data_IF_630645431850
#
_entry.id   IF_630645431850
#
_cell.length_a   1.000
_cell.length_b   1.000
_cell.length_c   1.000
_cell.angle_alpha   90.00
_cell.angle_beta   90.00
_cell.angle_gamma   90.00
#
_symmetry.space_group_name_H-M   'P 1'
#
loop_
_entity.id
_entity.type
_entity.pdbx_description
1 polymer ?
#
# COMPACT_ATOMS: atom_id res chain seq x y z
N UNK A 1 -5.66 -3.90 -11.37
CA UNK A 1 -5.45 -3.44 -9.92
C UNK A 1 -3.51 -3.33 -10.54
N UNK A 2 -2.78 -2.43 -9.78
CA UNK A 2 -1.05 -2.43 -9.97
C UNK A 2 -0.52 -2.92 -8.32
N UNK A 3 0.31 -4.00 -8.91
CA UNK A 3 1.23 -4.52 -8.22
C UNK A 3 2.53 -4.03 -8.37
N UNK A 4 3.44 -4.62 -7.64
CA UNK A 4 4.69 -4.90 -7.63
C UNK A 4 5.15 -6.46 -7.95
N UNK A 5 6.28 -7.05 -8.28
CA UNK A 5 6.60 -7.86 -8.42
C UNK A 5 7.03 -9.13 -7.06
N UNK A 6 6.33 -9.03 -6.10
CA UNK A 6 6.65 -9.94 -5.32
C UNK A 6 6.11 -11.48 -5.68
N UNK A 7 6.66 -12.53 -5.28
CA UNK A 7 6.25 -13.95 -6.19
C UNK A 7 4.66 -14.06 -5.39
N UNK A 8 4.14 -14.05 -4.28
CA UNK A 8 2.75 -14.01 -4.18
C UNK A 8 1.81 -13.77 -5.10
N UNK A 9 2.17 -12.62 -5.88
CA UNK A 9 1.42 -11.83 -6.95
C UNK A 9 1.47 -12.23 -8.52
N UNK A 10 2.30 -13.35 -8.39
CA UNK A 10 2.54 -14.22 -9.65
C UNK A 10 2.27 -15.53 -9.43
N UNK A 11 1.82 -15.91 -8.19
CA UNK A 11 1.31 -17.25 -7.75
C UNK A 11 0.87 -18.38 -8.66
N UNK A 12 1.38 -19.56 -9.18
CA UNK A 12 0.11 -20.13 -10.30
C UNK A 12 -1.04 -20.50 -9.81
N UNK A 13 -1.18 -20.34 -8.26
CA UNK A 13 -2.13 -20.95 -7.47
C UNK A 13 -3.52 -19.99 -7.59
N UNK A 14 -2.98 -18.76 -8.37
CA UNK A 14 -3.96 -17.49 -8.39
C UNK A 14 -4.34 -17.25 -9.64
N UNK A 15 -3.53 -18.14 -10.58
CA UNK A 15 -3.75 -17.92 -12.36
C UNK A 15 -5.33 -18.46 -12.69
N UNK A 16 -6.29 -19.27 -12.00
CA UNK A 16 -7.28 -19.91 -12.35
C UNK A 16 -7.98 -18.50 -12.24
N UNK A 17 -7.72 -17.99 -11.09
CA UNK A 17 -8.60 -17.06 -10.21
C UNK A 17 -8.64 -15.69 -11.39
N UNK A 18 -7.51 -15.57 -11.63
CA UNK A 18 -6.96 -13.97 -12.48
C UNK A 18 -8.11 -14.34 -14.03
N UNK A 19 -8.09 -15.68 -14.24
CA UNK A 19 -8.42 -16.20 -15.82
C UNK A 19 -9.95 -16.01 -15.65
N UNK A 20 -10.85 -16.68 -14.97
CA UNK A 20 -12.31 -16.37 -14.03
C UNK A 20 -12.96 -15.26 -14.15
N UNK A 21 -11.73 -13.45 -13.99
CA UNK A 21 -11.84 -12.58 -14.13
C UNK A 21 -11.31 -11.55 -14.78
N UNK A 22 -10.56 -12.05 -15.82
CA UNK A 22 -10.34 -11.13 -16.58
C UNK A 22 -10.64 -9.91 -17.16
N UNK A 23 -12.21 -10.14 -17.60
CA UNK A 23 -13.12 -9.31 -18.23
C UNK A 23 -13.09 -7.90 -16.98
N UNK A 24 -12.73 -8.33 -15.83
CA UNK A 24 -13.18 -6.91 -15.34
C UNK A 24 -12.07 -6.52 -13.93
N UNK A 25 -10.92 -7.23 -14.06
CA UNK A 25 -9.81 -7.21 -13.19
C UNK A 25 -8.25 -7.58 -14.34
N UNK A 26 -7.88 -6.14 -14.88
CA UNK A 26 -6.70 -6.38 -15.40
C UNK A 26 -5.57 -6.08 -14.30
N UNK A 27 -4.64 -7.06 -14.31
CA UNK A 27 -3.29 -6.57 -13.10
C UNK A 27 -2.37 -5.98 -14.57
N UNK A 28 -1.81 -5.04 -13.79
CA UNK A 28 -0.50 -4.22 -14.36
C UNK A 28 0.79 -4.49 -13.12
N UNK A 29 1.59 -4.91 -13.80
CA UNK A 29 2.51 -5.20 -12.96
C UNK A 29 3.69 -3.78 -13.06
N UNK A 30 4.28 -3.42 -11.72
CA UNK A 30 5.21 -2.69 -11.94
C UNK A 30 6.92 -2.69 -12.81
N UNK A 31 7.23 -2.28 -13.19
CA UNK A 31 8.95 -2.48 -13.97
C UNK A 31 9.55 -3.01 -12.30
N UNK A 32 10.38 -3.62 -12.16
CA UNK A 32 11.75 -4.63 -11.04
C UNK A 32 11.90 -3.60 -10.36
N UNK A 33 12.29 -3.60 -9.25
CA UNK A 33 12.97 -2.22 -8.23
C UNK A 33 12.45 -0.97 -8.68
N UNK A 34 10.87 -0.55 -8.64
CA UNK A 34 10.23 0.39 -8.54
C UNK A 34 9.28 0.74 -7.51
N UNK A 35 9.68 1.18 -6.47
CA UNK A 35 9.08 1.07 -5.47
C UNK A 35 8.37 2.54 -5.54
N UNK A 36 9.41 3.68 -6.08
CA UNK A 36 8.55 4.82 -6.21
C UNK A 36 7.29 5.29 -6.74
N UNK A 37 6.87 3.83 -7.81
CA UNK A 37 5.87 4.15 -8.71
C UNK A 37 4.68 2.91 -7.97
N UNK A 38 5.35 2.67 -6.80
CA UNK A 38 4.14 1.77 -5.90
C UNK A 38 3.30 2.84 -4.80
N UNK A 39 2.33 3.15 -4.89
CA UNK A 39 1.83 4.53 -4.36
C UNK A 39 1.23 3.88 -2.63
N UNK A 40 1.55 2.32 -2.71
CA UNK A 40 0.83 1.79 -1.23
C UNK A 40 2.40 1.95 -0.21
N UNK A 41 3.59 2.15 -0.78
CA UNK A 41 4.59 2.14 -0.14
C UNK A 41 4.59 3.61 0.37
N UNK A 42 4.29 4.92 -0.14
CA UNK A 42 4.26 5.98 0.57
C UNK A 42 3.36 6.04 1.85
N UNK A 43 2.05 5.38 1.64
CA UNK A 43 1.02 5.24 2.58
C UNK A 43 1.47 3.91 3.78
N UNK A 44 2.44 3.07 3.60
CA UNK A 44 3.14 3.04 4.59
C UNK A 44 4.42 3.32 5.53
N UNK A 45 5.19 3.89 4.51
CA UNK A 45 5.97 5.63 5.36
C UNK A 45 5.16 6.02 6.27
N UNK A 46 3.66 6.95 5.80
CA UNK A 46 3.37 7.59 6.81
C UNK A 46 2.46 6.70 7.61
N UNK A 47 1.81 5.58 7.75
CA UNK A 47 1.95 4.29 8.96
C UNK A 47 3.52 4.48 9.57
N UNK A 48 4.01 3.97 8.93
CA UNK A 48 5.48 4.24 10.50
C UNK A 48 5.60 5.73 11.13
N UNK A 49 5.47 6.55 10.35
CA UNK A 49 5.80 7.83 10.64
C UNK A 49 4.76 8.14 11.86
N UNK A 50 3.54 7.40 11.70
CA UNK A 50 2.26 8.36 12.50
C UNK A 50 2.27 6.72 13.56
N UNK A 51 1.95 6.27 13.30
CA UNK A 51 1.92 4.96 14.24
C UNK A 51 2.89 4.36 14.68
N UNK A 52 4.06 3.84 14.20
CA UNK A 52 4.85 3.15 14.78
C UNK A 52 6.29 4.06 15.45
N UNK A 53 6.58 5.09 14.76
CA UNK A 53 7.80 5.67 14.86
C UNK A 53 7.16 6.49 16.49
N UNK A 54 8.28 6.12 17.63
CA UNK A 54 8.53 6.65 18.39
C UNK A 54 7.46 6.63 19.53
N UNK A 55 6.34 5.65 18.92
CA UNK A 55 5.44 4.74 20.10
C UNK A 55 5.71 3.31 20.36
N UNK A 56 5.28 2.99 22.24
CA UNK A 56 5.11 1.82 22.14
C UNK A 56 3.88 1.33 22.72
N UNK A 57 3.85 0.10 21.63
CA UNK A 57 2.61 -0.50 22.18
C UNK A 57 2.85 -2.20 22.51
N UNK A 58 1.94 -1.82 24.25
CA UNK A 58 2.19 -2.87 24.83
C UNK A 58 1.81 -4.33 24.50
N UNK A 59 1.36 -4.57 23.34
CA UNK A 59 0.77 -5.69 22.95
C UNK A 59 0.01 -5.78 22.04
N UNK A 60 -0.62 -6.77 20.56
CA UNK A 60 -0.45 -6.60 19.28
C UNK A 60 -2.25 -6.05 18.92
N UNK A 61 -2.58 -6.25 20.11
CA UNK A 61 -4.15 -5.57 20.39
C UNK A 61 -4.09 -3.97 20.09
N UNK A 62 -3.35 -4.08 20.59
CA UNK A 62 -2.94 -2.23 20.71
C UNK A 62 -2.48 -1.51 19.55
N UNK A 63 -1.10 -2.29 19.24
CA UNK A 63 -1.06 -2.08 17.83
C UNK A 63 -1.62 -1.95 16.76
N UNK A 64 -2.69 -3.20 16.55
CA UNK A 64 -3.84 -3.45 15.88
C UNK A 64 -4.75 -2.36 15.50
N UNK A 65 -5.42 -1.64 16.93
CA UNK A 65 -6.03 -0.68 17.25
C UNK A 65 -5.58 0.47 16.87
N UNK A 66 -4.63 0.55 17.12
CA UNK A 66 -3.85 2.05 16.40
C UNK A 66 -3.67 1.97 14.53
N UNK A 67 -3.21 1.17 14.02
CA UNK A 67 -3.31 0.89 13.07
C UNK A 67 -4.62 1.09 12.35
N UNK A 68 -5.42 0.61 12.59
CA UNK A 68 -6.70 0.49 12.45
C UNK A 68 -7.32 1.96 12.44
N UNK A 69 -7.60 2.73 13.76
CA UNK A 69 -8.00 3.83 13.87
C UNK A 69 -6.67 4.94 12.69
N UNK A 70 -5.53 4.78 12.14
CA UNK A 70 -5.15 5.53 11.17
C UNK A 70 -5.68 4.94 9.57
N UNK A 71 -5.92 3.96 9.59
CA UNK A 71 -6.81 3.73 8.51
C UNK A 71 -8.30 4.44 8.36
N UNK A 72 -9.50 4.09 9.14
CA UNK A 72 -10.08 4.98 9.20
C UNK A 72 -10.18 6.33 9.06
N UNK A 73 -8.87 7.26 9.56
CA UNK A 73 -8.66 8.30 9.55
C UNK A 73 -8.08 8.52 8.15
N UNK A 74 -7.61 7.96 6.96
CA UNK A 74 -6.90 7.59 5.99
C UNK A 74 -8.52 7.93 5.14
N UNK A 75 -9.72 7.39 4.94
CA UNK A 75 -10.61 7.12 4.90
C UNK A 75 -11.81 7.80 5.06
N UNK A 76 -11.62 8.48 6.11
CA UNK A 76 -12.33 10.38 6.46
C UNK A 76 -11.86 11.33 6.01
N UNK A 77 -10.64 11.36 5.49
CA UNK A 77 -9.88 12.52 4.84
C UNK A 77 -9.18 12.43 3.34
N UNK A 78 -10.04 11.42 2.56
CA UNK A 78 -9.01 11.07 1.40
C UNK A 78 -8.16 12.08 0.05
N UNK A 79 -8.44 13.26 0.55
CA UNK A 79 -7.81 14.82 -0.09
C UNK A 79 -6.09 14.39 0.76
N UNK A 80 -6.43 13.99 1.99
CA UNK A 80 -5.01 14.43 2.42
C UNK A 80 -4.68 13.34 2.35
N UNK A 81 -5.04 11.86 1.95
CA UNK A 81 -4.17 10.53 0.59
C UNK A 81 -4.49 11.37 -0.45
N UNK A 82 -4.55 11.94 -1.36
CA UNK A 82 -4.48 12.20 -2.86
C UNK A 82 -3.07 12.96 -2.40
N UNK A 83 -3.08 13.76 -1.69
CA UNK A 83 -2.12 15.31 -1.29
C UNK A 83 -0.89 14.30 -0.69
N UNK A 84 -0.97 12.94 -0.57
CA UNK A 84 0.66 12.53 0.23
C UNK A 84 0.78 11.25 -1.09
N UNK A 85 -0.38 11.09 -1.41
CA UNK A 85 0.05 9.98 -3.08
C UNK A 85 0.95 10.77 -4.22
N UNK A 86 -0.03 11.82 -4.51
CA UNK A 86 0.29 12.87 -5.46
C UNK A 86 1.37 13.93 -5.62
N UNK A 87 1.80 14.23 -4.63
CA UNK A 87 3.48 15.15 -4.59
C UNK A 87 4.19 13.72 -5.34
N UNK A 88 4.32 14.12 -6.64
CA UNK A 88 5.69 13.44 -7.42
C UNK A 88 6.74 13.84 -7.35
N UNK A 89 7.44 13.88 -6.18
CA UNK A 89 8.52 14.31 -5.64
C UNK A 89 10.07 13.24 -6.66
N UNK A 90 10.27 14.45 -7.67
CA UNK A 90 10.98 14.04 -8.61
C UNK A 90 12.36 13.78 -7.88
N UNK A 91 12.72 12.93 -7.14
CA UNK A 91 14.02 12.59 -6.70
C UNK A 91 15.07 12.75 -7.56
N UNK A 92 15.70 13.89 -7.97
CA UNK A 92 16.48 13.98 -9.19
C UNK A 92 17.94 13.64 -8.19
N UNK A 93 18.50 12.44 -8.89
CA UNK A 93 19.31 12.49 -8.89
C UNK A 93 20.62 12.81 -10.24
#
# INVERSE_FOLDING_TARGET
MVLDNAKIHRAKILQPFFHEHEERLTLIFLPPYSPNLNLVERIWGWLKESVIANRFHANRKELRESIVSFLEHLTQFPEKVLQRIGQIVMSEN
#
